data_IF_513843807802
#
_entry.id   IF_513843807802
#
_cell.length_a   1.000
_cell.length_b   1.000
_cell.length_c   1.000
_cell.angle_alpha   90.00
_cell.angle_beta   90.00
_cell.angle_gamma   90.00
#
_symmetry.space_group_name_H-M   'P 1'
#
loop_
_entity.id
_entity.type
_entity.pdbx_description
1 polymer ?
#
# COMPACT_ATOMS: atom_id res chain seq x y z
N UNK A 1 -11.88 12.64 -1.03
CA UNK A 1 -12.87 11.90 -1.78
C UNK A 1 -12.43 10.64 -1.07
N UNK A 2 -11.37 10.40 0.26
CA UNK A 2 -11.44 8.84 0.45
C UNK A 2 -12.87 8.81 1.46
N UNK A 3 -13.31 9.55 2.16
CA UNK A 3 -13.91 9.41 3.48
C UNK A 3 -15.53 8.83 2.75
N UNK A 4 -15.32 9.51 1.22
CA UNK A 4 -16.88 8.75 0.90
C UNK A 4 -17.23 7.53 0.01
N UNK A 5 -15.76 6.94 0.00
CA UNK A 5 -15.46 5.58 -0.61
C UNK A 5 -15.96 4.53 0.70
N UNK A 6 -15.27 4.89 1.83
CA UNK A 6 -15.10 4.82 3.41
C UNK A 6 -16.84 4.31 3.85
N UNK A 7 -17.41 5.21 3.66
CA UNK A 7 -18.95 5.57 4.42
C UNK A 7 -19.44 4.02 2.88
N UNK A 8 -19.96 4.41 1.55
CA UNK A 8 -20.29 3.03 1.04
C UNK A 8 -19.39 1.88 1.19
N UNK A 9 -18.14 1.72 2.04
CA UNK A 9 -17.94 0.06 2.05
C UNK A 9 -18.56 -0.37 3.39
N UNK A 10 -18.20 1.14 4.04
CA UNK A 10 -19.06 1.04 5.86
C UNK A 10 -20.31 -0.08 5.56
N UNK A 11 -21.27 0.93 4.57
CA UNK A 11 -23.51 0.93 4.26
C UNK A 11 -23.19 -0.81 3.79
N UNK A 12 -22.00 -1.04 2.40
CA UNK A 12 -22.19 -2.18 2.05
C UNK A 12 -22.08 -3.05 3.08
N UNK A 13 -21.12 -3.18 4.08
CA UNK A 13 -20.67 -4.06 4.91
C UNK A 13 -21.69 -4.68 5.96
N UNK A 14 -22.79 -3.39 6.70
CA UNK A 14 -24.04 -3.83 7.34
C UNK A 14 -24.75 -4.25 6.49
N UNK A 15 -24.97 -3.93 5.11
CA UNK A 15 -25.86 -4.44 4.12
C UNK A 15 -26.23 -5.96 3.64
N UNK A 16 -24.88 -6.34 3.96
CA UNK A 16 -24.16 -8.14 4.19
C UNK A 16 -24.10 -8.65 4.83
N UNK A 17 -23.73 -8.05 5.90
CA UNK A 17 -23.80 -8.85 7.38
C UNK A 17 -25.37 -8.82 7.81
N UNK A 18 -26.07 -7.71 7.44
CA UNK A 18 -27.57 -7.77 8.03
C UNK A 18 -27.63 -7.26 8.88
N UNK A 19 -26.67 -6.16 9.85
CA UNK A 19 -26.55 -5.02 10.71
C UNK A 19 -27.25 -3.83 10.53
N UNK A 20 -27.88 -3.37 11.88
CA UNK A 20 -28.65 -2.14 11.87
C UNK A 20 -27.47 -1.17 11.64
N UNK A 21 -27.47 -0.22 11.42
CA UNK A 21 -27.48 1.44 11.15
C UNK A 21 -26.03 1.76 12.48
N UNK A 22 -26.59 1.40 13.26
CA UNK A 22 -25.65 1.76 14.34
C UNK A 22 -24.80 1.03 15.12
N UNK A 23 -24.72 -0.28 14.23
CA UNK A 23 -23.57 -1.70 14.47
C UNK A 23 -22.39 -0.96 13.66
N UNK A 24 -21.35 -1.34 14.62
CA UNK A 24 -19.99 -0.64 14.24
C UNK A 24 -18.91 -1.45 13.01
N UNK A 25 -18.75 -0.38 12.12
CA UNK A 25 -18.20 -1.11 10.81
C UNK A 25 -17.01 -1.96 11.10
N UNK A 26 -16.49 -2.07 11.79
CA UNK A 26 -15.05 -2.04 11.83
C UNK A 26 -14.94 -3.70 12.03
N UNK A 27 -15.56 -3.84 13.33
CA UNK A 27 -16.01 -5.50 13.43
C UNK A 27 -16.20 -6.36 12.30
N UNK A 28 -17.42 -6.06 11.60
CA UNK A 28 -18.01 -6.12 10.05
C UNK A 28 -17.03 -6.38 9.41
N UNK A 29 -15.92 -5.17 8.55
CA UNK A 29 -14.73 -5.24 7.90
C UNK A 29 -13.87 -6.30 8.26
N UNK A 30 -13.50 -6.70 9.72
CA UNK A 30 -12.84 -8.06 9.95
C UNK A 30 -13.56 -8.92 9.51
N UNK A 31 -14.40 -9.29 10.37
CA UNK A 31 -15.13 -10.75 9.67
C UNK A 31 -15.43 -10.78 8.17
N UNK A 32 -15.64 -9.91 7.41
CA UNK A 32 -15.96 -10.27 5.72
C UNK A 32 -14.31 -10.12 5.00
N UNK A 33 -13.10 -10.04 6.47
CA UNK A 33 -11.77 -9.91 5.46
C UNK A 33 -11.82 -8.54 4.58
N UNK A 34 -12.55 -7.71 4.78
CA UNK A 34 -12.34 -6.44 3.45
C UNK A 34 -11.83 -5.38 4.91
N UNK A 35 -10.60 -5.25 3.97
CA UNK A 35 -9.33 -4.27 4.37
C UNK A 35 -10.34 -2.56 3.90
N UNK A 36 -10.07 -1.65 5.32
CA UNK A 36 -10.41 -0.16 5.06
C UNK A 36 -9.88 0.60 4.11
N UNK A 37 -10.30 1.55 3.30
CA UNK A 37 -9.98 1.73 2.14
C UNK A 37 -8.44 2.25 2.32
N UNK A 38 -7.80 2.82 3.56
CA UNK A 38 -6.52 3.28 4.03
C UNK A 38 -5.74 2.28 3.82
N UNK A 39 -5.83 1.26 4.71
CA UNK A 39 -5.15 -0.18 3.81
C UNK A 39 -4.92 -0.42 2.70
N UNK A 40 -6.17 -0.07 2.12
CA UNK A 40 -6.01 -1.16 0.61
C UNK A 40 -5.09 -0.35 -0.12
N UNK A 41 -4.98 1.32 -0.16
CA UNK A 41 -3.92 1.91 -0.45
C UNK A 41 -3.06 1.54 -0.41
N UNK A 42 -2.38 1.20 0.88
CA UNK A 42 -0.87 0.58 1.37
C UNK A 42 -0.66 -0.29 0.78
N UNK A 43 -1.47 -1.30 0.93
CA UNK A 43 -1.86 -2.74 0.38
C UNK A 43 -1.42 -2.70 -1.01
N UNK A 44 -2.16 -2.01 -1.88
CA UNK A 44 -2.15 -1.90 -3.20
C UNK A 44 -0.39 -1.71 -3.73
N UNK A 45 0.29 -0.49 -3.05
CA UNK A 45 1.79 -0.28 -3.11
C UNK A 45 2.47 -1.52 -2.83
N UNK A 46 2.56 -1.91 -1.75
CA UNK A 46 3.38 -2.70 -1.35
C UNK A 46 3.04 -4.11 -2.51
N UNK A 47 1.91 -4.50 -2.82
CA UNK A 47 1.78 -5.72 -3.57
C UNK A 47 2.47 -5.48 -4.96
N UNK A 48 2.72 -3.91 -5.26
CA UNK A 48 2.71 -3.56 -6.99
C UNK A 48 4.29 -3.57 -6.44
N UNK A 49 5.12 -3.32 -5.37
CA UNK A 49 6.78 -3.17 -5.35
C UNK A 49 7.15 -5.14 -5.06
N UNK A 50 6.11 -5.55 -4.61
CA UNK A 50 6.69 -7.04 -4.44
C UNK A 50 6.66 -7.66 -5.57
N UNK A 51 5.53 -7.33 -6.36
CA UNK A 51 5.44 -8.01 -8.03
C UNK A 51 6.81 -7.50 -8.66
N UNK A 52 6.67 -6.34 -8.63
CA UNK A 52 8.51 -5.85 -9.26
C UNK A 52 9.81 -6.55 -9.04
N UNK A 53 9.57 -6.58 -7.75
CA UNK A 53 11.22 -7.29 -7.41
C UNK A 53 11.68 -8.39 -7.10
N UNK A 54 10.34 -9.26 -7.71
CA UNK A 54 9.78 -10.53 -8.06
C UNK A 54 10.13 -10.69 -9.30
N UNK A 55 10.08 -9.73 -10.67
CA UNK A 55 10.00 -10.09 -11.97
C UNK A 55 8.69 -10.79 -12.55
N UNK A 56 7.58 -10.32 -11.22
CA UNK A 56 6.16 -10.38 -12.35
C UNK A 56 5.49 -9.46 -12.34
N UNK A 57 5.99 -8.53 -12.31
CA UNK A 57 5.38 -6.93 -13.07
C UNK A 57 5.91 -6.58 -14.43
N UNK A 58 5.39 -5.83 -15.38
CA UNK A 58 6.11 -5.90 -16.69
C UNK A 58 7.69 -5.05 -16.67
N UNK A 59 8.32 -5.21 -17.34
CA UNK A 59 9.74 -4.94 -17.05
C UNK A 59 10.21 -3.25 -16.85
N UNK A 60 9.22 -2.35 -17.41
CA UNK A 60 9.78 -0.89 -16.84
C UNK A 60 9.33 -0.67 -15.69
N UNK A 61 8.58 -1.52 -15.13
CA UNK A 61 8.50 -1.60 -13.51
C UNK A 61 9.20 -2.36 -12.73
N UNK A 62 9.57 -3.04 -13.05
CA UNK A 62 10.75 -4.26 -12.25
C UNK A 62 12.14 -3.19 -12.47
N UNK A 63 12.66 -2.92 -13.32
CA UNK A 63 13.45 -1.92 -13.66
C UNK A 63 13.57 -0.20 -12.41
N UNK A 64 12.62 -0.42 -12.55
CA UNK A 64 12.38 0.62 -11.29
C UNK A 64 13.08 0.24 -9.88
N UNK A 65 12.41 -0.75 -9.57
CA UNK A 65 12.54 -0.93 -7.96
C UNK A 65 13.53 -1.90 -8.35
N UNK A 66 14.92 -1.59 -7.17
CA UNK A 66 15.75 -2.24 -6.43
C UNK A 66 16.53 -2.31 -5.27
N UNK A 67 16.95 -2.66 -4.58
CA UNK A 67 17.43 -2.97 -3.78
C UNK A 67 18.75 -2.41 -3.18
N UNK A 68 19.06 -1.28 -2.02
CA UNK A 68 19.93 -0.44 -1.90
C UNK A 68 21.08 -1.69 -2.22
N UNK A 69 22.25 -1.50 -2.64
CA UNK A 69 23.26 -2.00 -2.33
C UNK A 69 24.24 -1.16 -1.84
N UNK A 70 24.95 -1.61 -0.92
CA UNK A 70 26.22 -0.74 -0.48
C UNK A 70 27.42 -1.34 -0.61
N UNK A 71 28.42 -1.14 -1.48
CA UNK A 71 29.72 -1.11 -0.76
C UNK A 71 30.41 -1.92 0.41
N UNK A 72 29.99 -1.65 1.48
CA UNK A 72 30.72 -1.96 3.00
C UNK A 72 29.03 -2.51 3.26
N UNK A 73 29.71 -3.69 4.16
CA UNK A 73 28.51 -4.55 5.45
C UNK A 73 28.13 -3.28 6.40
N UNK A 74 27.09 -2.70 6.20
CA UNK A 74 26.59 -2.11 6.82
C UNK A 74 25.30 -2.40 7.95
N UNK A 75 25.17 -1.98 9.07
CA UNK A 75 23.87 -2.63 9.94
C UNK A 75 22.54 -2.15 9.09
N UNK A 76 22.35 -1.68 8.00
CA UNK A 76 21.53 -1.05 7.44
C UNK A 76 20.90 -2.08 6.33
N UNK A 77 21.74 -2.89 6.06
CA UNK A 77 22.00 -4.09 4.56
C UNK A 77 20.87 -4.94 5.47
N UNK A 78 20.76 -5.33 6.43
CA UNK A 78 19.97 -6.27 6.93
C UNK A 78 18.28 -5.80 6.68
N UNK A 79 18.08 -4.47 6.37
CA UNK A 79 16.91 -3.64 6.89
C UNK A 79 16.90 -3.38 5.15
N UNK A 80 15.64 -4.48 3.81
CA UNK A 80 15.81 -4.78 2.76
C UNK A 80 15.14 -3.28 2.12
N UNK A 81 16.05 -1.98 1.98
CA UNK A 81 15.52 -0.90 1.62
C UNK A 81 15.82 -0.89 0.05
N UNK A 82 14.89 -0.17 -0.69
CA UNK A 82 14.79 -0.38 -1.73
C UNK A 82 15.68 1.36 -2.05
N UNK A 83 16.09 1.71 -3.29
CA UNK A 83 16.98 2.53 -3.83
C UNK A 83 15.84 3.53 -3.98
N UNK A 84 15.91 4.70 -3.40
CA UNK A 84 15.15 5.80 -3.78
C UNK A 84 15.55 7.01 -5.30
N UNK A 85 15.55 6.76 -6.04
CA UNK A 85 15.80 7.41 -7.14
C UNK A 85 16.01 9.22 -7.37
N UNK A 86 17.18 9.94 -7.21
CA UNK A 86 16.93 11.17 -7.48
C UNK A 86 15.96 11.96 -8.58
N UNK A 87 15.38 12.51 -8.92
CA UNK A 87 14.63 13.16 -9.60
C UNK A 87 15.04 14.84 -10.10
N UNK A 88 15.42 15.34 -11.12
CA UNK A 88 15.25 16.71 -10.83
C UNK A 88 13.58 17.88 -10.98
N UNK A 89 12.73 16.95 -11.42
CA UNK A 89 11.32 17.70 -11.41
C UNK A 89 11.63 18.13 -10.13
N UNK A 90 10.33 19.45 -10.26
CA UNK A 90 9.78 20.24 -8.98
C UNK A 90 8.67 19.11 -7.92
N UNK A 91 8.06 18.60 -9.10
CA UNK A 91 7.32 17.69 -8.46
C UNK A 91 7.51 17.02 -7.12
N UNK A 92 8.97 15.63 -7.29
CA UNK A 92 9.39 15.43 -6.24
C UNK A 92 10.19 15.94 -5.07
N UNK A 93 10.41 17.19 -5.21
CA UNK A 93 11.52 18.35 -4.25
C UNK A 93 11.23 17.90 -2.94
N UNK A 94 10.03 17.81 -2.51
CA UNK A 94 9.45 17.50 -0.98
C UNK A 94 9.39 15.83 -0.28
N UNK A 95 10.49 15.96 0.50
CA UNK A 95 11.59 15.15 0.98
C UNK A 95 12.79 15.05 1.99
N UNK A 96 12.39 16.46 2.77
CA UNK A 96 13.03 16.75 3.60
C UNK A 96 12.46 16.51 4.86
#
# INVERSE_FOLDING_TARGET
>A
MLYKIQRVQNYAAKLVANKNRSFPSLGLLKELHCLPVLYRNRFKILLLVYKALHNMAPLYLSNMFSFKKTKYVLRSETILNLVVPRYRSTFGRVGK
#
